data_IF_281623972660
#
_entry.id   IF_281623972660
#
_cell.length_a   1.000
_cell.length_b   1.000
_cell.length_c   1.000
_cell.angle_alpha   90.00
_cell.angle_beta   90.00
_cell.angle_gamma   90.00
#
_symmetry.space_group_name_H-M   'P 1'
#
loop_
_entity.id
_entity.type
_entity.pdbx_description
1 polymer ?
#
# COMPACT_ATOMS: atom_id res chain seq x y z
N UNK A 1 -16.90 36.83 -26.51
CA UNK A 1 -15.98 35.41 -25.62
C UNK A 1 -16.82 34.14 -26.48
N UNK A 2 -16.38 33.44 -27.40
CA UNK A 2 -17.00 31.86 -27.76
C UNK A 2 -17.19 31.02 -27.37
N UNK A 3 -18.07 29.93 -26.87
CA UNK A 3 -18.21 28.92 -26.22
C UNK A 3 -16.68 27.96 -26.72
N UNK A 4 -16.87 27.65 -27.56
CA UNK A 4 -16.18 27.58 -28.25
C UNK A 4 -14.11 27.56 -27.78
N UNK A 5 -14.17 28.98 -27.51
CA UNK A 5 -12.62 29.50 -27.27
C UNK A 5 -12.99 29.24 -25.59
N UNK A 6 -13.61 29.20 -24.82
CA UNK A 6 -13.75 29.04 -23.65
C UNK A 6 -13.36 27.96 -23.09
N UNK A 7 -14.11 26.68 -24.04
CA UNK A 7 -14.11 24.90 -23.79
C UNK A 7 -12.51 24.98 -23.98
N UNK A 8 -11.96 25.64 -25.01
CA UNK A 8 -10.64 25.43 -25.77
C UNK A 8 -9.38 25.65 -24.33
N UNK A 9 -9.81 26.98 -23.80
CA UNK A 9 -8.99 27.28 -22.82
C UNK A 9 -8.90 26.81 -21.73
N UNK A 10 -10.19 26.06 -21.14
CA UNK A 10 -10.11 25.56 -20.63
C UNK A 10 -9.35 23.89 -20.12
N UNK A 11 -9.70 23.44 -21.32
CA UNK A 11 -9.39 22.39 -21.58
C UNK A 11 -7.53 22.25 -21.25
N UNK A 12 -6.84 23.23 -22.47
CA UNK A 12 -5.35 23.53 -22.06
C UNK A 12 -5.27 23.42 -20.81
N UNK A 13 -5.77 24.51 -20.09
CA UNK A 13 -5.87 24.53 -18.43
C UNK A 13 -5.61 23.27 -17.88
N UNK A 14 -6.30 22.77 -17.86
CA UNK A 14 -6.48 20.77 -17.74
C UNK A 14 -5.72 20.01 -17.53
N UNK A 15 -4.80 20.50 -19.06
CA UNK A 15 -3.70 19.20 -19.10
C UNK A 15 -2.66 20.05 -18.54
N UNK A 16 -2.38 21.45 -18.49
CA UNK A 16 -1.60 22.04 -17.87
C UNK A 16 -1.31 21.67 -16.49
N UNK A 17 -2.67 21.95 -15.69
CA UNK A 17 -2.46 21.15 -14.37
C UNK A 17 -2.41 19.84 -14.31
N UNK A 18 -2.85 18.95 -14.64
CA UNK A 18 -2.13 17.29 -14.75
C UNK A 18 -0.91 17.27 -15.13
N UNK A 19 -0.08 17.86 -16.18
CA UNK A 19 1.33 18.10 -15.90
C UNK A 19 2.56 18.48 -15.25
N UNK A 20 1.51 19.47 -14.13
CA UNK A 20 2.33 20.05 -13.47
C UNK A 20 2.62 18.99 -12.05
N UNK A 21 1.19 18.18 -11.86
CA UNK A 21 1.25 17.28 -11.10
C UNK A 21 1.84 16.36 -11.31
N UNK A 22 1.59 15.98 -12.21
CA UNK A 22 2.45 14.53 -12.97
C UNK A 22 4.37 14.40 -12.77
N UNK A 23 4.64 15.77 -13.16
CA UNK A 23 6.04 16.70 -12.17
C UNK A 23 6.00 16.20 -11.34
N UNK A 24 5.09 16.91 -10.57
CA UNK A 24 5.79 16.98 -8.70
C UNK A 24 5.63 15.81 -8.14
N UNK A 25 4.44 14.71 -8.81
CA UNK A 25 4.50 13.97 -8.22
C UNK A 25 6.03 12.62 -8.45
N UNK A 26 6.11 12.55 -9.89
CA UNK A 26 7.61 11.84 -9.59
C UNK A 26 9.05 12.47 -8.87
N UNK A 27 8.89 14.34 -9.10
CA UNK A 27 10.17 14.82 -8.56
C UNK A 27 9.97 14.37 -6.79
N UNK A 28 8.94 14.28 -6.22
CA UNK A 28 8.81 14.33 -4.56
C UNK A 28 9.27 12.67 -4.41
N UNK A 29 8.48 11.47 -5.36
CA UNK A 29 9.13 10.58 -4.69
C UNK A 29 10.21 9.81 -5.08
N UNK A 30 11.10 10.77 -6.20
CA UNK A 30 12.61 10.17 -6.32
C UNK A 30 13.11 10.70 -5.12
N UNK A 31 12.52 11.55 -3.61
CA UNK A 31 13.30 12.28 -2.93
C UNK A 31 12.91 11.67 -1.44
N UNK A 32 11.99 10.67 -1.71
CA UNK A 32 11.77 10.17 0.04
C UNK A 32 12.53 9.00 -0.21
N UNK A 33 13.87 9.03 1.14
CA UNK A 33 14.18 7.42 1.40
C UNK A 33 13.79 6.35 1.08
N UNK A 34 14.09 5.27 0.34
CA UNK A 34 13.65 3.67 0.58
C UNK A 34 14.08 3.39 1.58
N UNK A 35 13.21 2.71 2.41
CA UNK A 35 13.66 1.45 3.09
C UNK A 35 12.88 2.62 4.71
N UNK A 36 13.09 1.92 5.79
CA UNK A 36 12.87 2.35 7.05
C UNK A 36 14.51 2.49 7.74
N UNK A 37 14.35 3.73 8.45
CA UNK A 37 15.62 3.71 9.38
C UNK A 37 15.80 2.55 10.23
N UNK A 38 16.61 2.23 10.93
CA UNK A 38 16.96 0.89 11.79
C UNK A 38 16.04 1.74 13.52
N UNK A 39 14.95 0.54 13.81
CA UNK A 39 14.36 1.32 14.80
C UNK A 39 14.46 0.59 15.94
N UNK A 40 14.26 0.59 17.18
CA UNK A 40 14.56 0.41 18.75
C UNK A 40 13.10 -0.83 18.75
N UNK A 41 12.14 -1.10 17.86
CA UNK A 41 11.23 -2.06 18.11
C UNK A 41 10.52 -2.60 16.46
N UNK A 42 9.22 -3.25 16.82
CA UNK A 42 8.89 -3.54 15.48
C UNK A 42 8.30 -2.81 14.47
N UNK A 43 8.49 -3.57 13.23
CA UNK A 43 7.72 -2.07 12.06
C UNK A 43 6.27 -2.53 11.60
N UNK A 44 5.92 -1.49 11.98
CA UNK A 44 4.57 -1.20 11.09
C UNK A 44 4.15 -0.78 9.93
N UNK A 45 3.38 -1.78 9.30
CA UNK A 45 3.24 -1.35 8.12
C UNK A 45 1.55 -1.13 7.78
N UNK A 46 1.56 -0.18 7.40
CA UNK A 46 0.06 0.26 6.90
C UNK A 46 -0.12 0.40 5.27
N UNK A 47 -1.16 -1.10 4.84
CA UNK A 47 -1.01 -0.95 3.79
C UNK A 47 -2.58 -0.41 3.97
N UNK A 48 -2.46 0.55 2.88
CA UNK A 48 -4.16 1.01 2.40
C UNK A 48 -4.34 1.11 0.69
N UNK A 49 -5.30 -0.04 1.49
CA UNK A 49 -5.91 -0.68 -0.64
C UNK A 49 -7.22 0.48 -0.56
N UNK A 50 -6.80 1.27 -1.48
CA UNK A 50 -7.96 1.85 -2.07
C UNK A 50 -8.36 1.00 -3.87
N UNK A 51 -9.72 0.36 -3.45
CA UNK A 51 -10.04 -0.18 -5.12
C UNK A 51 -10.84 1.43 -5.62
N UNK A 52 -10.47 1.91 -6.77
CA UNK A 52 -11.34 3.14 -6.86
C UNK A 52 -12.32 3.24 -7.13
N UNK A 53 -13.49 2.24 -6.45
CA UNK A 53 -15.03 2.40 -6.94
C UNK A 53 -15.46 2.79 -5.41
N UNK A 54 -16.98 3.16 -5.25
CA UNK A 54 -17.90 4.02 -4.28
C UNK A 54 -18.48 2.57 -3.29
N UNK A 55 -17.41 1.83 -2.80
CA UNK A 55 -17.91 0.72 -1.25
C UNK A 55 -16.24 -0.20 -1.27
N UNK A 56 -14.95 0.07 -1.65
CA UNK A 56 -14.06 -1.26 -0.99
C UNK A 56 -12.89 -0.38 -1.04
N UNK A 57 -12.34 0.19 0.16
CA UNK A 57 -11.20 0.61 1.01
C UNK A 57 -11.22 -0.42 1.62
N UNK A 58 -9.92 -1.56 1.90
CA UNK A 58 -9.39 -2.12 2.88
C UNK A 58 -8.10 -1.87 3.33
N UNK A 59 -8.33 -1.67 4.62
CA UNK A 59 -6.79 -1.07 5.22
C UNK A 59 -6.30 -1.68 6.58
N UNK A 60 -5.62 -2.68 6.53
CA UNK A 60 -4.91 -3.54 7.26
C UNK A 60 -3.39 -3.14 7.35
N UNK A 61 -3.13 -3.16 9.21
CA UNK A 61 -1.76 -2.92 9.62
C UNK A 61 -0.75 -4.49 9.63
N UNK A 62 0.25 -4.34 9.14
CA UNK A 62 1.23 -5.65 9.18
C UNK A 62 2.23 -5.22 10.00
N UNK A 63 2.03 -5.78 11.40
CA UNK A 63 3.49 -6.01 12.24
C UNK A 63 4.44 -7.21 12.01
N UNK A 64 5.56 -6.40 11.66
CA UNK A 64 7.03 -7.40 11.43
C UNK A 64 7.59 -7.13 12.98
N UNK A 65 7.67 -8.54 13.52
CA UNK A 65 8.80 -8.18 14.85
C UNK A 65 10.20 -8.07 14.21
N UNK A 66 10.73 -7.43 15.57
CA UNK A 66 11.86 -7.67 15.41
C UNK A 66 12.77 -8.64 16.09
N UNK A 67 12.00 -9.50 17.53
CA UNK A 67 12.58 -10.51 17.70
C UNK A 67 12.81 -12.04 16.68
N UNK A 68 13.63 -12.29 16.96
CA UNK A 68 13.97 -13.05 15.53
C UNK A 68 12.82 -14.70 15.84
N UNK A 69 12.34 -14.94 17.38
CA UNK A 69 11.82 -16.36 16.96
C UNK A 69 10.38 -15.72 16.58
N UNK A 70 9.76 -14.35 17.15
CA UNK A 70 8.61 -14.32 17.15
C UNK A 70 8.46 -13.68 15.28
N UNK A 71 9.30 -13.35 14.84
CA UNK A 71 9.21 -13.62 13.32
C UNK A 71 9.44 -14.61 12.58
N UNK A 72 10.15 -15.65 13.21
CA UNK A 72 9.92 -17.14 12.63
C UNK A 72 8.61 -17.83 12.93
N UNK A 73 8.11 -17.67 14.11
CA UNK A 73 6.35 -17.58 14.33
C UNK A 73 5.51 -17.20 12.78
N UNK A 74 5.38 -16.15 12.52
CA UNK A 74 4.49 -15.54 11.75
C UNK A 74 5.02 -16.71 10.10
N UNK A 75 6.37 -17.02 9.90
CA UNK A 75 5.50 -18.22 8.77
C UNK A 75 5.10 -19.45 8.89
N UNK A 76 5.15 -20.12 9.79
CA UNK A 76 3.81 -20.90 10.64
C UNK A 76 2.82 -20.78 9.76
N UNK A 77 2.10 -21.68 9.04
CA UNK A 77 0.91 -22.10 8.58
C UNK A 77 -0.08 -22.06 10.16
N UNK A 78 -1.40 -20.93 10.32
CA UNK A 78 -2.08 -21.38 10.95
C UNK A 78 -2.56 -23.00 11.33
N UNK A 79 -3.29 -23.61 9.91
CA UNK A 79 -3.84 -24.70 9.78
C UNK A 79 -2.30 -25.90 9.74
N UNK A 80 -1.47 -25.94 10.23
CA UNK A 80 -0.29 -26.74 10.22
C UNK A 80 -0.45 -27.73 11.82
N UNK A 81 -0.90 -26.92 12.62
CA UNK A 81 -1.13 -27.58 13.90
C UNK A 81 -2.67 -28.23 13.63
N UNK A 82 -3.50 -28.48 12.74
CA UNK A 82 -4.73 -29.15 13.07
C UNK A 82 -4.31 -30.10 12.00
N UNK A 83 -3.56 -30.94 11.34
CA UNK A 83 -3.26 -31.72 10.69
C UNK A 83 -2.49 -32.78 11.54
N UNK A 84 -2.45 -32.92 12.58
CA UNK A 84 -2.45 -33.77 13.64
C UNK A 84 -2.85 -35.55 12.82
N UNK A 85 -1.50 -36.38 13.40
CA UNK A 85 -1.94 -37.91 12.55
C UNK A 85 -3.24 -38.16 13.31
N UNK A 86 -3.97 -38.55 12.79
CA UNK A 86 -5.71 -38.72 12.91
C UNK A 86 -5.02 -40.53 13.50
N UNK A 87 -5.27 -40.73 14.60
CA UNK A 87 -4.79 -42.25 15.10
C UNK A 87 -5.76 -42.80 14.40
N UNK A 88 -6.56 -43.76 13.34
CA UNK A 88 -7.15 -44.64 12.67
C UNK A 88 -7.32 -45.85 13.83
N UNK A 89 -7.63 -45.60 15.04
CA UNK A 89 -8.10 -46.84 15.30
C UNK A 89 -9.13 -47.76 14.62
N UNK A 90 -8.98 -48.93 13.87
CA UNK A 90 -9.63 -49.93 13.21
C UNK A 90 -8.19 -50.36 12.22
#
# INVERSE_FOLDING_TARGET
MTLGGLLAGMSVLVLVLLAARAVQAVRTEHKSKRGIDPGRGDTLIDVNYASGGGGGGHSTTIRVPKDPQEYAKAFVPKDASQDGPNERND
#
